data_IF_255846541113
#
_entry.id   IF_255846541113
#
_cell.length_a   1.000
_cell.length_b   1.000
_cell.length_c   1.000
_cell.angle_alpha   90.00
_cell.angle_beta   90.00
_cell.angle_gamma   90.00
#
_symmetry.space_group_name_H-M   'P 1'
#
loop_
_entity.id
_entity.type
_entity.pdbx_description
1 polymer ?
#
# COMPACT_ATOMS: atom_id res chain seq x y z
N UNK A 1 -11.72 18.09 13.27
CA UNK A 1 -10.79 17.42 14.44
C UNK A 1 -9.53 17.51 14.55
N UNK A 2 -9.19 17.34 15.81
CA UNK A 2 -7.78 17.90 16.67
C UNK A 2 -6.72 16.78 16.15
N UNK A 3 -5.93 17.30 15.82
CA UNK A 3 -5.14 16.10 14.81
C UNK A 3 -3.35 16.82 15.69
N UNK A 4 -2.35 16.26 16.45
CA UNK A 4 -1.29 16.10 17.76
C UNK A 4 -0.40 15.41 16.90
N UNK A 5 0.69 15.87 16.09
CA UNK A 5 1.57 14.96 15.72
C UNK A 5 2.99 15.20 16.28
N UNK A 6 3.79 13.78 16.56
CA UNK A 6 5.21 14.24 17.72
C UNK A 6 5.94 13.77 16.51
N UNK A 7 7.34 14.80 16.27
CA UNK A 7 8.24 14.50 15.52
C UNK A 7 7.99 15.54 14.21
N UNK A 8 8.52 16.39 14.12
CA UNK A 8 8.47 17.39 12.56
C UNK A 8 9.48 17.06 11.77
N UNK A 9 10.09 15.97 11.86
CA UNK A 9 10.74 15.43 10.34
C UNK A 9 10.28 14.61 9.15
N UNK A 10 10.55 14.45 8.81
CA UNK A 10 10.09 14.83 6.94
C UNK A 10 8.94 13.80 6.81
N UNK A 11 8.64 12.88 7.42
CA UNK A 11 7.18 12.10 7.00
C UNK A 11 6.10 12.85 8.45
N UNK A 12 6.52 13.47 9.38
CA UNK A 12 5.47 14.11 9.91
C UNK A 12 5.10 15.98 9.53
N UNK A 13 5.92 16.52 8.70
CA UNK A 13 6.11 17.59 8.35
C UNK A 13 5.41 17.48 6.94
N UNK A 14 5.77 16.76 5.79
CA UNK A 14 4.55 16.24 4.66
C UNK A 14 3.24 15.85 5.17
N UNK A 15 3.36 15.21 6.38
CA UNK A 15 1.32 14.82 7.04
C UNK A 15 0.99 15.96 7.07
N UNK A 16 1.64 17.01 8.21
CA UNK A 16 1.27 17.83 8.31
C UNK A 16 0.32 19.11 7.19
N UNK A 17 1.76 19.22 6.78
CA UNK A 17 1.41 20.22 4.87
C UNK A 17 0.07 19.60 4.35
N UNK A 18 0.14 18.20 3.97
CA UNK A 18 -0.85 18.00 3.41
C UNK A 18 -2.25 18.06 4.15
N UNK A 19 -2.22 17.99 5.72
CA UNK A 19 -3.95 18.04 6.22
C UNK A 19 -4.26 19.52 6.36
N UNK A 20 -3.23 20.26 6.42
CA UNK A 20 -3.25 21.94 7.20
C UNK A 20 -4.39 22.67 5.89
N UNK A 21 -4.35 21.99 4.65
CA UNK A 21 -5.02 22.69 3.74
C UNK A 21 -6.72 21.84 3.82
N UNK A 22 -6.90 20.84 4.67
CA UNK A 22 -7.80 20.16 4.97
C UNK A 22 -8.96 20.07 6.45
N UNK A 23 -7.71 20.55 6.94
CA UNK A 23 -7.91 20.04 8.97
C UNK A 23 -7.20 22.09 9.18
N UNK A 24 -8.09 22.95 10.04
CA UNK A 24 -7.59 23.97 10.68
C UNK A 24 -6.58 23.64 11.91
N UNK A 25 -7.16 21.87 12.63
CA UNK A 25 -6.40 22.10 13.80
C UNK A 25 -5.60 20.96 14.02
N UNK A 26 -4.02 21.81 13.63
CA UNK A 26 -3.09 20.84 14.00
C UNK A 26 -2.40 21.16 14.93
N UNK A 27 -1.74 20.20 15.70
CA UNK A 27 -0.42 20.09 16.38
C UNK A 27 0.57 19.74 16.49
N UNK A 28 1.68 20.17 16.14
CA UNK A 28 3.24 19.43 16.11
C UNK A 28 3.81 19.73 17.11
N UNK A 29 4.70 18.93 17.58
CA UNK A 29 5.75 18.84 18.58
C UNK A 29 6.81 18.30 18.21
N UNK A 30 7.66 19.14 18.41
CA UNK A 30 9.35 19.08 18.04
C UNK A 30 10.22 19.23 18.87
N UNK A 31 11.20 18.47 19.65
CA UNK A 31 12.06 18.64 20.89
C UNK A 31 13.43 19.77 19.95
N UNK A 32 13.54 20.48 19.20
CA UNK A 32 14.45 20.95 18.60
C UNK A 32 14.20 22.09 18.26
N UNK A 33 14.20 23.27 19.01
CA UNK A 33 14.25 24.59 18.71
C UNK A 33 13.78 25.41 17.51
N UNK A 34 15.05 24.81 16.81
CA UNK A 34 15.68 25.74 15.68
C UNK A 34 14.85 24.81 15.06
N UNK A 35 14.22 23.90 14.66
CA UNK A 35 13.36 22.78 13.92
C UNK A 35 11.82 23.20 13.66
N UNK A 36 11.94 23.97 15.56
CA UNK A 36 10.20 24.16 15.62
C UNK A 36 10.24 25.42 15.10
N UNK A 37 11.07 26.65 14.99
CA UNK A 37 10.82 27.76 14.63
C UNK A 37 11.21 27.68 13.12
N UNK A 38 11.84 27.20 12.30
CA UNK A 38 11.61 26.79 11.14
C UNK A 38 10.16 26.24 10.69
N UNK A 39 9.66 25.38 11.02
CA UNK A 39 8.05 24.81 10.81
C UNK A 39 7.39 26.18 11.00
N UNK A 40 7.70 26.85 12.09
CA UNK A 40 6.46 27.63 12.61
C UNK A 40 6.55 28.45 11.37
N UNK A 41 7.83 29.21 10.87
CA UNK A 41 7.42 29.95 9.54
C UNK A 41 7.02 29.84 8.02
N UNK A 42 6.93 28.13 7.91
CA UNK A 42 6.70 27.63 6.59
C UNK A 42 5.47 26.97 6.86
N UNK A 43 4.68 26.42 7.73
CA UNK A 43 3.33 25.69 7.67
C UNK A 43 2.61 26.60 8.49
N UNK A 44 1.35 26.39 8.30
CA UNK A 44 -0.11 26.99 9.05
C UNK A 44 -0.04 25.85 10.42
N UNK A 45 0.06 25.78 10.52
CA UNK A 45 0.17 24.55 12.19
C UNK A 45 0.47 25.33 13.69
N UNK A 46 -0.13 24.73 14.48
CA UNK A 46 0.29 25.52 16.12
C UNK A 46 2.17 24.11 16.03
N UNK A 47 2.74 24.85 17.06
CA UNK A 47 4.16 24.29 16.94
C UNK A 47 4.80 24.32 18.11
N UNK A 48 4.58 23.28 19.14
CA UNK A 48 5.00 23.20 20.46
C UNK A 48 6.45 22.58 20.20
N UNK A 49 7.28 23.45 21.14
CA UNK A 49 8.79 22.62 21.49
C UNK A 49 8.77 22.22 22.64
N UNK A 50 9.26 20.78 22.56
CA UNK A 50 9.52 20.07 23.83
C UNK A 50 9.42 18.42 23.20
N UNK A 51 9.90 17.65 24.70
CA UNK A 51 9.67 16.64 24.22
C UNK A 51 8.92 15.63 24.01
N UNK A 52 8.25 15.15 23.02
CA UNK A 52 6.89 14.34 22.81
C UNK A 52 6.61 13.47 23.92
N UNK A 53 7.43 12.58 24.36
CA UNK A 53 7.49 11.61 25.12
C UNK A 53 7.25 12.13 26.86
N UNK A 54 7.15 13.52 27.13
CA UNK A 54 7.05 14.29 28.39
C UNK A 54 5.12 14.21 28.71
N UNK A 55 4.82 13.52 29.66
CA UNK A 55 3.35 14.37 29.70
C UNK A 55 2.90 15.17 30.10
N UNK A 56 3.64 16.46 30.87
CA UNK A 56 3.81 18.11 30.63
C UNK A 56 3.27 18.49 29.44
N UNK A 57 4.46 18.05 28.27
CA UNK A 57 4.40 18.64 27.12
C UNK A 57 2.71 18.14 26.37
N UNK A 58 2.71 16.96 26.49
CA UNK A 58 1.37 16.43 25.77
C UNK A 58 -0.14 16.58 26.58
N UNK A 59 -0.06 17.74 28.04
CA UNK A 59 -0.60 17.92 28.24
C UNK A 59 -1.09 19.51 27.90
N UNK A 60 0.04 20.16 27.85
CA UNK A 60 0.10 21.96 27.60
C UNK A 60 -0.73 21.38 25.89
N UNK A 61 -0.51 20.59 25.17
CA UNK A 61 -0.71 19.89 23.82
C UNK A 61 -2.00 19.65 23.84
N UNK A 62 -2.90 20.29 25.05
CA UNK A 62 -4.53 19.59 25.41
C UNK A 62 -4.62 17.90 24.37
N UNK A 63 -3.34 17.19 24.67
CA UNK A 63 -3.70 15.60 23.80
C UNK A 63 -4.76 15.39 24.37
N UNK A 64 -5.50 15.12 25.86
CA UNK A 64 -6.86 14.61 26.12
C UNK A 64 -8.03 14.67 25.46
N UNK A 65 -8.06 16.46 24.07
CA UNK A 65 -9.67 16.30 23.80
C UNK A 65 -8.71 16.49 22.22
N UNK A 66 -7.75 15.69 21.89
CA UNK A 66 -7.62 15.28 20.22
C UNK A 66 -8.33 14.15 20.12
N UNK A 67 -8.47 14.10 18.60
CA UNK A 67 -9.13 13.07 18.23
C UNK A 67 -8.51 11.69 17.27
N UNK A 68 -7.23 12.74 17.39
CA UNK A 68 -6.13 11.61 16.41
C UNK A 68 -4.62 12.28 17.05
N UNK A 69 -3.84 11.46 17.77
CA UNK A 69 -2.63 11.42 18.30
C UNK A 69 -1.59 10.37 16.91
N UNK A 70 -0.81 11.38 16.54
CA UNK A 70 0.73 10.28 15.72
C UNK A 70 1.84 10.69 16.44
N UNK A 71 2.27 9.61 16.07
CA UNK A 71 4.03 9.83 16.82
C UNK A 71 4.51 8.89 15.85
N UNK A 72 5.51 10.20 15.27
CA UNK A 72 6.06 9.67 13.83
C UNK A 72 8.07 10.37 13.97
N UNK A 73 7.86 9.95 15.50
CA UNK A 73 9.99 10.45 15.25
C UNK A 73 10.89 9.16 14.57
N UNK A 74 11.57 9.29 15.30
CA UNK A 74 13.07 8.29 14.09
C UNK A 74 13.44 7.55 15.51
N UNK A 75 12.33 7.58 16.58
CA UNK A 75 12.48 6.51 17.62
C UNK A 75 11.53 6.30 18.10
N UNK A 76 11.47 4.33 18.24
CA UNK A 76 10.32 3.72 18.26
C UNK A 76 9.95 3.93 19.72
N UNK A 77 11.09 3.69 20.91
CA UNK A 77 10.81 4.09 22.16
C UNK A 77 10.24 5.04 22.18
N UNK A 78 10.54 6.20 21.75
CA UNK A 78 9.63 7.80 21.98
C UNK A 78 8.47 7.52 21.75
N UNK A 79 8.22 7.17 20.06
CA UNK A 79 6.91 6.73 19.92
C UNK A 79 5.65 5.92 20.37
N UNK A 80 6.65 4.77 20.69
CA UNK A 80 5.65 4.01 21.68
C UNK A 80 5.14 4.67 23.37
N UNK A 81 6.00 4.92 23.74
CA UNK A 81 5.52 5.88 25.28
C UNK A 81 5.17 6.73 24.99
N UNK A 82 5.01 7.70 24.14
CA UNK A 82 4.31 8.69 23.82
C UNK A 82 3.15 8.41 23.22
N UNK A 83 2.64 7.66 22.26
CA UNK A 83 1.23 7.33 22.37
C UNK A 83 0.99 7.04 23.24
N UNK A 84 1.26 5.37 24.27
CA UNK A 84 0.86 5.29 25.15
C UNK A 84 0.01 6.44 26.56
N UNK A 85 1.13 6.95 26.74
CA UNK A 85 0.64 8.56 27.53
C UNK A 85 -0.49 9.43 26.97
N UNK A 86 -0.60 9.37 25.85
CA UNK A 86 -1.38 9.90 25.09
C UNK A 86 -2.76 9.44 25.13
N UNK A 87 -2.88 7.94 25.06
CA UNK A 87 -3.95 7.12 24.52
C UNK A 87 -4.14 7.24 26.50
N UNK A 88 -3.49 7.18 27.29
CA UNK A 88 -3.71 7.21 28.95
C UNK A 88 -4.29 8.70 29.18
N UNK A 89 -3.83 9.87 29.11
CA UNK A 89 -4.67 11.16 29.40
C UNK A 89 -5.70 11.45 28.02
N UNK A 90 -6.40 10.37 26.93
CA UNK A 90 -7.49 10.68 26.61
C UNK A 90 -7.54 11.05 25.06
N UNK A 91 -6.22 10.88 24.52
CA UNK A 91 -6.57 11.07 22.56
C UNK A 91 -7.46 9.63 22.60
N UNK A 92 -8.18 10.25 21.78
CA UNK A 92 -9.29 9.18 21.14
C UNK A 92 -8.61 7.74 20.51
N UNK A 93 -7.63 8.81 19.56
CA UNK A 93 -6.88 7.74 18.47
C UNK A 93 -5.73 7.48 18.50
N UNK A 94 -4.87 6.65 18.29
CA UNK A 94 -3.46 6.88 18.63
C UNK A 94 -2.65 5.94 17.43
N UNK A 95 -1.82 6.43 16.86
CA UNK A 95 -1.08 5.79 15.98
C UNK A 95 0.64 6.08 16.62
N UNK A 96 1.11 4.93 16.40
CA UNK A 96 3.17 5.02 16.37
C UNK A 96 3.95 4.37 14.71
N UNK A 97 4.39 5.12 14.97
CA UNK A 97 5.16 4.81 13.92
C UNK A 97 6.73 3.79 14.26
N UNK A 98 7.36 2.88 13.66
CA UNK A 98 8.12 1.95 14.17
C UNK A 98 9.00 1.31 13.40
N UNK A 99 10.21 0.88 13.52
CA UNK A 99 10.89 0.14 12.29
C UNK A 99 10.43 -1.14 12.62
N UNK A 100 10.39 -1.58 11.26
CA UNK A 100 10.75 -3.03 11.22
C UNK A 100 10.95 -3.95 11.83
N UNK A 101 12.17 -3.75 12.47
CA UNK A 101 12.37 -4.80 13.71
C UNK A 101 11.40 -5.01 14.70
N UNK A 102 10.96 -4.34 15.05
CA UNK A 102 9.87 -3.89 16.74
C UNK A 102 8.93 -5.01 15.49
N UNK A 103 8.21 -4.57 14.58
CA UNK A 103 6.87 -5.72 13.74
C UNK A 103 7.58 -7.17 14.16
N UNK A 104 8.64 -7.55 13.33
CA UNK A 104 9.41 -8.63 13.70
C UNK A 104 9.19 -9.32 14.76
N UNK A 105 9.18 -8.79 15.77
CA UNK A 105 8.94 -9.09 17.55
C UNK A 105 7.93 -9.39 17.62
N UNK A 106 6.89 -9.22 17.24
CA UNK A 106 5.23 -9.27 17.81
C UNK A 106 4.79 -10.77 18.01
N UNK A 107 5.46 -11.52 17.18
CA UNK A 107 5.02 -12.73 18.26
C UNK A 107 5.33 -13.22 19.39
N UNK A 108 6.25 -12.74 19.87
CA UNK A 108 6.80 -12.49 21.21
C UNK A 108 6.69 -11.50 21.92
N UNK A 109 5.86 -10.36 21.73
CA UNK A 109 5.55 -9.47 22.41
C UNK A 109 4.44 -8.47 21.82
N UNK A 110 3.17 -8.46 21.88
CA UNK A 110 2.47 -7.61 21.43
C UNK A 110 2.43 -5.99 21.43
N UNK A 111 3.04 -5.51 21.03
CA UNK A 111 3.58 -3.90 21.56
C UNK A 111 2.47 -3.16 21.27
N UNK A 112 1.16 -3.44 20.36
CA UNK A 112 0.40 -2.92 20.46
C UNK A 112 -0.91 -2.72 21.29
N UNK A 113 -0.82 -3.97 21.53
CA UNK A 113 -2.02 -4.27 22.90
C UNK A 113 -1.51 -3.55 24.39
N UNK A 114 -0.19 -4.09 24.54
CA UNK A 114 0.31 -3.52 25.52
C UNK A 114 0.81 -2.18 25.75
N UNK A 115 1.04 -1.45 24.60
CA UNK A 115 0.99 -0.10 24.41
C UNK A 115 -0.64 0.93 24.76
N UNK A 116 -1.62 0.06 24.08
CA UNK A 116 -2.68 0.42 23.70
C UNK A 116 -2.94 1.19 22.50
N UNK A 117 -1.91 1.05 21.43
CA UNK A 117 -1.93 1.59 20.71
C UNK A 117 -2.62 1.11 19.34
N UNK A 118 -3.64 1.84 19.07
CA UNK A 118 -4.72 1.63 17.87
C UNK A 118 -4.15 1.53 16.72
N UNK A 119 -3.13 1.87 16.39
CA UNK A 119 -2.34 1.34 15.11
C UNK A 119 -0.89 1.89 14.99
N UNK A 120 -0.37 0.51 14.74
CA UNK A 120 1.04 0.77 14.59
C UNK A 120 1.70 -0.19 13.81
N UNK A 121 2.88 0.89 12.39
CA UNK A 121 2.95 0.90 11.47
C UNK A 121 4.68 0.87 11.05
N UNK A 122 5.25 0.26 10.24
CA UNK A 122 6.50 0.71 9.66
C UNK A 122 6.53 1.36 8.18
N UNK A 123 7.40 1.93 8.32
CA UNK A 123 7.55 2.85 6.78
C UNK A 123 8.55 1.98 5.84
N UNK A 124 9.00 1.12 6.44
CA UNK A 124 9.89 0.54 5.44
C UNK A 124 9.03 -1.00 4.77
N UNK A 125 8.14 -0.99 5.79
CA UNK A 125 7.07 -2.41 5.54
C UNK A 125 6.05 -1.98 4.35
N UNK A 126 6.17 -0.35 4.71
CA UNK A 126 4.80 -0.03 3.64
C UNK A 126 5.52 0.44 2.15
N UNK A 127 6.79 0.92 2.15
CA UNK A 127 7.89 0.52 0.75
C UNK A 127 7.42 -0.56 0.35
N UNK A 128 8.12 -1.47 1.20
CA UNK A 128 8.04 -3.04 0.53
C UNK A 128 6.87 -3.40 -0.24
N UNK A 129 5.98 -3.33 0.45
CA UNK A 129 4.33 -3.46 -0.29
C UNK A 129 4.05 -3.13 -1.43
N UNK A 130 4.30 -1.70 -1.21
CA UNK A 130 4.14 -0.90 -3.07
C UNK A 130 4.89 -1.24 -4.32
N UNK A 131 6.11 -2.25 -3.54
CA UNK A 131 7.42 -2.76 -4.51
C UNK A 131 6.98 -3.61 -5.01
N UNK A 132 6.50 -4.35 -3.81
CA UNK A 132 6.02 -6.29 -4.41
C UNK A 132 5.19 -6.42 -5.09
N UNK A 133 4.23 -5.11 -5.25
CA UNK A 133 2.97 -5.16 -6.30
C UNK A 133 3.62 -5.37 -7.62
N UNK A 134 4.87 -4.17 -7.74
CA UNK A 134 5.21 -4.30 -9.28
C UNK A 134 6.13 -6.04 -9.51
N UNK A 135 6.54 -6.54 -8.51
CA UNK A 135 7.09 -7.72 -8.27
C UNK A 135 5.98 -8.72 -9.20
N UNK A 136 4.46 -8.41 -8.52
CA UNK A 136 3.69 -9.73 -8.10
C UNK A 136 2.89 -9.38 -10.17
N UNK A 137 2.92 -7.72 -10.37
CA UNK A 137 2.23 -7.89 -11.77
C UNK A 137 2.79 -6.82 -12.30
N UNK A 138 4.17 -6.25 -13.07
CA UNK A 138 4.69 -5.85 -13.88
C UNK A 138 4.08 -5.28 -14.86
N UNK A 139 3.09 -5.82 -15.47
CA UNK A 139 2.54 -5.48 -16.52
C UNK A 139 1.18 -4.54 -16.44
N UNK A 140 0.79 -5.50 -15.09
CA UNK A 140 -0.62 -4.34 -14.48
C UNK A 140 -0.39 -2.87 -14.31
N UNK A 141 -1.63 -2.52 -14.53
CA UNK A 141 -1.56 -0.86 -14.44
C UNK A 141 -1.80 -0.47 -12.83
N UNK A 142 -2.84 -1.32 -12.39
CA UNK A 142 -2.57 -1.13 -11.14
C UNK A 142 -3.08 -2.48 -9.93
N UNK A 143 -2.33 -2.17 -8.95
CA UNK A 143 -2.34 -3.62 -7.55
C UNK A 143 -3.14 -2.96 -6.76
N UNK A 144 -4.58 -3.56 -5.98
CA UNK A 144 -4.53 -2.36 -4.91
C UNK A 144 -4.74 -4.23 -3.67
N UNK A 145 -4.14 -3.85 -2.73
CA UNK A 145 -4.34 -4.58 -2.03
C UNK A 145 -5.57 -4.06 -1.16
N UNK A 146 -6.66 -4.90 -0.50
CA UNK A 146 -7.90 -5.12 0.08
C UNK A 146 -7.58 -6.34 1.42
N UNK A 147 -7.94 -5.69 2.14
CA UNK A 147 -8.40 -6.42 3.53
C UNK A 147 -7.05 -7.63 3.56
N UNK A 148 -5.93 -6.33 3.58
CA UNK A 148 -4.44 -7.56 4.60
C UNK A 148 -3.98 -7.83 3.44
N UNK A 149 -3.71 -7.93 2.06
CA UNK A 149 -3.16 -8.74 1.40
C UNK A 149 -4.38 -10.13 0.82
N UNK A 150 -5.86 -10.21 1.57
CA UNK A 150 -6.27 -11.75 1.18
C UNK A 150 -7.11 -11.52 0.02
N UNK A 151 -7.61 -10.42 -0.13
CA UNK A 151 -8.26 -9.79 -1.84
C UNK A 151 -7.32 -8.38 -2.43
N UNK A 152 -7.23 -9.22 -4.14
CA UNK A 152 -6.35 -7.92 -4.50
C UNK A 152 -6.80 -7.74 -6.05
N UNK A 153 -7.12 -6.75 -6.09
CA UNK A 153 -7.29 -5.78 -7.30
C UNK A 153 -6.32 -5.53 -8.34
N UNK A 154 -6.47 -6.22 -9.62
CA UNK A 154 -5.42 -6.17 -10.56
C UNK A 154 -6.19 -5.04 -12.09
N UNK A 155 -5.48 -4.73 -12.98
CA UNK A 155 -6.23 -4.12 -13.91
C UNK A 155 -5.39 -4.52 -15.08
N UNK A 156 -5.70 -5.41 -15.72
CA UNK A 156 -5.03 -6.06 -17.07
C UNK A 156 -6.08 -5.54 -18.49
N UNK A 157 -4.88 -4.96 -19.73
CA UNK A 157 -5.25 -5.26 -20.62
C UNK A 157 -5.85 -5.99 -21.72
N UNK A 158 -6.46 -6.20 -22.05
CA UNK A 158 -7.29 -7.26 -22.96
C UNK A 158 -6.04 -7.62 -24.41
N UNK A 159 -5.61 -8.44 -24.30
CA UNK A 159 -5.06 -8.95 -25.60
C UNK A 159 -5.57 -8.83 -26.77
N UNK A 160 -5.11 -8.90 -28.06
CA UNK A 160 -6.13 -9.15 -29.21
C UNK A 160 -6.17 -10.99 -29.46
N UNK A 161 -5.21 -11.14 -28.69
CA UNK A 161 -5.03 -12.84 -28.54
C UNK A 161 -5.60 -13.29 -27.56
N UNK A 162 -6.33 -12.70 -26.84
CA UNK A 162 -7.29 -12.99 -25.51
C UNK A 162 -8.01 -14.07 -25.65
N UNK A 163 -8.29 -15.35 -25.06
CA UNK A 163 -9.45 -16.36 -25.19
C UNK A 163 -10.59 -15.77 -25.07
N UNK A 164 -10.78 -14.94 -23.94
CA UNK A 164 -11.68 -14.17 -23.62
C UNK A 164 -12.38 -13.26 -24.25
N UNK A 165 -12.23 -12.77 -25.70
CA UNK A 165 -12.74 -11.71 -26.67
C UNK A 165 -13.68 -12.37 -27.07
N UNK A 166 -14.85 -11.64 -26.94
CA UNK A 166 -16.13 -12.24 -27.96
C UNK A 166 -16.95 -13.18 -26.94
N UNK A 167 -16.74 -13.60 -25.49
CA UNK A 167 -16.98 -14.96 -24.93
C UNK A 167 -17.76 -13.84 -23.80
N UNK A 168 -19.20 -14.23 -23.69
CA UNK A 168 -19.84 -13.69 -22.35
C UNK A 168 -19.45 -14.11 -21.24
N UNK A 169 -18.91 -12.96 -20.47
CA UNK A 169 -18.07 -13.09 -19.23
C UNK A 169 -18.93 -14.15 -18.09
N UNK A 170 -20.32 -14.12 -18.28
CA UNK A 170 -20.93 -15.61 -17.38
C UNK A 170 -20.36 -17.12 -18.13
N UNK A 171 -20.07 -16.87 -19.79
CA UNK A 171 -19.19 -18.15 -20.12
C UNK A 171 -17.76 -18.57 -19.69
N UNK A 172 -17.03 -17.46 -19.26
CA UNK A 172 -15.77 -17.33 -18.69
C UNK A 172 -15.27 -18.28 -17.67
N UNK A 173 -14.91 -19.50 -17.90
CA UNK A 173 -14.19 -20.15 -16.82
C UNK A 173 -13.48 -19.35 -15.84
N UNK A 174 -13.86 -19.02 -14.77
CA UNK A 174 -13.41 -18.18 -13.99
C UNK A 174 -13.40 -19.06 -12.54
N UNK A 175 -11.87 -18.59 -11.76
CA UNK A 175 -11.92 -19.51 -10.63
C UNK A 175 -13.04 -18.62 -9.22
N UNK A 176 -13.62 -19.68 -8.93
CA UNK A 176 -14.55 -19.09 -8.00
C UNK A 176 -14.60 -17.89 -7.04
N UNK A 177 -13.67 -17.89 -7.00
CA UNK A 177 -13.26 -16.32 -6.05
C UNK A 177 -12.44 -15.09 -6.72
N UNK A 178 -12.95 -15.35 -7.86
CA UNK A 178 -11.80 -13.84 -8.94
C UNK A 178 -13.50 -13.93 -9.85
N UNK A 179 -13.64 -12.65 -9.87
CA UNK A 179 -14.45 -11.85 -10.67
C UNK A 179 -14.07 -10.37 -11.44
N UNK A 180 -14.18 -10.06 -12.12
CA UNK A 180 -14.89 -8.84 -13.31
C UNK A 180 -15.81 -8.00 -12.35
N UNK A 181 -14.79 -6.79 -11.88
CA UNK A 181 -15.89 -5.80 -11.31
C UNK A 181 -15.45 -4.49 -12.51
N UNK A 182 -14.50 -4.62 -13.42
CA UNK A 182 -14.68 -2.84 -13.77
C UNK A 182 -14.16 -3.48 -15.61
N UNK A 183 -14.54 -2.92 -16.64
CA UNK A 183 -14.53 -2.67 -17.41
C UNK A 183 -14.18 -1.02 -18.50
N UNK A 184 -12.73 -0.85 -18.34
CA UNK A 184 -12.91 0.36 -19.07
C UNK A 184 -12.51 0.25 -20.62
N UNK A 185 -13.43 1.21 -21.47
CA UNK A 185 -13.55 0.86 -22.71
C UNK A 185 -13.30 2.39 -23.36
N UNK A 186 -12.50 2.96 -24.24
CA UNK A 186 -12.59 4.13 -24.42
C UNK A 186 -12.97 5.30 -23.29
N UNK A 187 -12.14 4.91 -22.31
CA UNK A 187 -12.25 5.75 -21.55
C UNK A 187 -13.35 5.71 -20.33
N UNK A 188 -14.47 5.36 -20.47
CA UNK A 188 -15.74 4.94 -20.18
C UNK A 188 -15.69 3.46 -19.34
N UNK A 189 -15.80 3.76 -18.39
CA UNK A 189 -15.91 2.66 -17.05
C UNK A 189 -17.36 2.06 -16.82
N UNK A 190 -17.48 0.70 -17.12
CA UNK A 190 -18.66 0.01 -16.99
C UNK A 190 -18.52 -1.02 -16.21
N UNK A 191 -19.79 -1.27 -15.17
CA UNK A 191 -19.61 -2.58 -14.02
C UNK A 191 -19.92 -3.84 -14.99
N UNK A 192 -19.48 -4.23 -15.34
CA UNK A 192 -20.28 -5.72 -16.21
C UNK A 192 -21.22 -6.51 -15.64
N UNK A 193 -22.22 -6.95 -16.33
CA UNK A 193 -22.91 -8.25 -16.43
C UNK A 193 -22.77 -9.31 -17.22
N UNK A 194 -23.21 -10.47 -16.73
CA UNK A 194 -22.71 -11.59 -17.35
C UNK A 194 -22.94 -11.79 -18.92
N UNK A 195 -23.52 -10.85 -19.34
CA UNK A 195 -23.85 -10.80 -20.71
C UNK A 195 -22.96 -10.15 -21.60
N UNK A 196 -22.28 -9.36 -21.23
CA UNK A 196 -21.45 -8.60 -21.36
C UNK A 196 -20.03 -9.20 -22.02
N UNK A 197 -18.86 -8.63 -23.08
CA UNK A 197 -18.23 -9.18 -23.75
C UNK A 197 -17.02 -8.44 -23.58
N UNK A 198 -16.02 -9.23 -23.69
CA UNK A 198 -14.55 -8.29 -23.32
C UNK A 198 -14.32 -7.92 -24.83
N UNK A 199 -13.46 -6.92 -25.32
CA UNK A 199 -13.13 -6.64 -26.88
C UNK A 199 -11.69 -6.31 -25.97
N UNK A 200 -10.57 -6.69 -27.72
CA UNK A 200 -9.67 -6.35 -27.88
C UNK A 200 -9.33 -4.81 -27.40
N UNK A 201 -7.97 -4.20 -26.36
CA UNK A 201 -7.92 -2.94 -25.84
C UNK A 201 -8.36 -2.47 -24.25
N UNK A 202 -9.72 -3.17 -24.04
CA UNK A 202 -10.43 -3.06 -23.17
C UNK A 202 -9.29 -2.91 -22.08
N UNK A 203 -9.74 -1.98 -20.71
CA UNK A 203 -8.85 -1.98 -19.29
C UNK A 203 -9.67 -3.17 -18.39
N UNK A 204 -9.99 -4.27 -18.28
CA UNK A 204 -10.20 -4.85 -17.16
C UNK A 204 -10.10 -4.58 -15.65
N UNK A 205 -10.91 -4.64 -14.69
CA UNK A 205 -10.15 -4.70 -13.32
C UNK A 205 -10.96 -5.99 -12.69
N UNK A 206 -9.87 -7.05 -12.49
CA UNK A 206 -10.16 -8.32 -11.57
C UNK A 206 -10.36 -8.00 -9.86
N UNK A 207 -10.91 -8.67 -9.44
CA UNK A 207 -10.57 -8.86 -7.78
C UNK A 207 -10.92 -10.55 -7.42
N UNK A 208 -10.15 -10.68 -6.89
CA UNK A 208 -10.24 -11.97 -5.94
C UNK A 208 -8.73 -12.47 -4.78
N UNK A 209 -8.41 -13.42 -4.67
CA UNK A 209 -7.84 -14.22 -4.02
C UNK A 209 -6.70 -14.34 -4.73
N UNK A 210 -5.37 -13.93 -4.24
CA UNK A 210 -4.08 -13.42 -4.95
C UNK A 210 -3.49 -14.70 -6.20
N UNK A 211 -3.74 -15.73 -5.47
CA UNK A 211 -3.24 -17.21 -5.64
C UNK A 211 -4.43 -18.11 -7.29
N UNK A 212 -5.55 -17.09 -6.85
CA UNK A 212 -6.32 -17.51 -7.90
C UNK A 212 -6.10 -16.26 -8.93
N UNK A 213 -6.24 -15.35 -9.23
CA UNK A 213 -5.83 -13.95 -10.24
C UNK A 213 -4.94 -14.94 -11.72
N UNK A 214 -4.07 -15.47 -11.43
CA UNK A 214 -2.98 -15.87 -12.23
C UNK A 214 -3.67 -16.87 -13.46
N UNK A 215 -4.79 -17.67 -13.21
CA UNK A 215 -5.50 -18.61 -14.21
C UNK A 215 -5.97 -17.07 -15.24
N UNK A 216 -7.01 -16.40 -14.88
CA UNK A 216 -7.61 -15.36 -15.30
C UNK A 216 -6.25 -15.07 -15.84
N UNK A 217 -5.55 -13.99 -15.42
CA UNK A 217 -4.68 -12.88 -16.25
C UNK A 217 -4.23 -13.58 -17.80
N UNK A 218 -3.54 -15.40 -17.78
CA UNK A 218 -3.33 -15.72 -18.75
C UNK A 218 -4.59 -16.51 -19.27
N UNK A 219 -5.76 -15.72 -19.38
CA UNK A 219 -6.60 -16.02 -20.08
C UNK A 219 -6.79 -14.52 -21.12
N UNK A 220 -6.95 -13.43 -19.98
CA UNK A 220 -7.01 -12.40 -20.78
C UNK A 220 -5.74 -11.72 -21.26
N UNK A 221 -4.71 -12.28 -21.22
CA UNK A 221 -3.23 -12.48 -22.11
C UNK A 221 -2.70 -13.86 -22.45
N UNK A 222 -2.38 -13.99 -23.41
CA UNK A 222 -1.55 -15.27 -23.87
C UNK A 222 -0.15 -15.06 -23.17
N UNK A 223 0.30 -13.88 -23.46
CA UNK A 223 2.04 -13.51 -23.09
C UNK A 223 2.06 -13.20 -21.84
N UNK A 224 0.75 -13.07 -20.75
CA UNK A 224 1.08 -12.82 -19.14
C UNK A 224 1.38 -14.49 -18.90
N UNK A 225 1.97 -15.26 -19.36
CA UNK A 225 2.37 -16.49 -18.52
C UNK A 225 3.53 -15.84 -17.20
N UNK A 226 2.53 -15.93 -16.23
CA UNK A 226 3.99 -15.33 -15.15
C UNK A 226 5.12 -16.58 -15.21
N UNK A 227 6.21 -15.94 -15.20
CA UNK A 227 7.62 -17.32 -15.33
C UNK A 227 7.61 -17.45 -13.76
N UNK A 228 7.27 -18.71 -13.85
CA UNK A 228 7.71 -19.44 -12.70
C UNK A 228 9.38 -19.26 -12.24
N UNK A 229 9.34 -19.23 -10.82
CA UNK A 229 11.10 -18.96 -10.86
C UNK A 229 11.79 -17.48 -11.53
N UNK A 230 10.47 -16.37 -10.66
CA UNK A 230 11.35 -14.86 -10.92
C UNK A 230 12.54 -14.72 -10.17
N UNK A 231 13.47 -14.19 -10.94
CA UNK A 231 14.59 -13.70 -10.29
C UNK A 231 15.20 -12.45 -9.53
N UNK A 232 15.32 -11.79 -8.72
CA UNK A 232 14.81 -10.31 -7.92
C UNK A 232 16.36 -9.79 -7.53
N UNK A 233 16.89 -9.50 -7.65
CA UNK A 233 18.11 -8.37 -7.44
C UNK A 233 17.87 -7.11 -6.40
N UNK A 234 18.10 -7.29 -5.03
CA UNK A 234 17.91 -6.05 -4.62
C UNK A 234 19.18 -5.12 -4.42
N UNK A 235 19.58 -4.17 -4.27
CA UNK A 235 20.50 -3.10 -4.01
C UNK A 235 20.15 -2.46 -3.01
N UNK A 236 21.08 -3.22 -1.68
CA UNK A 236 21.04 -2.06 -0.52
C UNK A 236 20.90 -2.97 0.55
N UNK A 237 21.35 -3.50 1.57
CA UNK A 237 21.33 -4.10 2.49
C UNK A 237 20.10 -3.45 3.98
N UNK A 238 19.85 -2.32 3.84
CA UNK A 238 18.96 -1.57 5.46
C UNK A 238 17.91 -2.51 5.25
N UNK A 239 17.12 -1.90 6.29
CA UNK A 239 15.43 -1.94 6.39
C UNK A 239 14.20 -2.73 5.34
N UNK A 240 14.35 -1.79 4.19
CA UNK A 240 13.97 -1.28 3.08
C UNK A 240 13.89 -3.20 2.13
N UNK A 241 15.37 -3.65 2.19
CA UNK A 241 15.78 -4.42 1.38
C UNK A 241 15.04 -5.48 2.04
N UNK A 242 15.66 -5.84 4.00
CA UNK A 242 15.27 -6.83 4.74
C UNK A 242 13.26 -7.04 4.01
N UNK A 243 12.80 -5.88 4.60
CA UNK A 243 11.02 -5.74 4.21
C UNK A 243 10.79 -6.51 2.90
N UNK A 244 11.45 -6.25 2.14
CA UNK A 244 11.46 -6.44 0.57
C UNK A 244 11.07 -7.74 0.43
N UNK A 245 12.94 -8.46 1.02
CA UNK A 245 13.01 -9.65 0.92
C UNK A 245 12.07 -10.45 1.60
N UNK A 246 12.06 -10.41 2.39
CA UNK A 246 10.80 -10.99 3.78
C UNK A 246 9.67 -11.25 2.95
N UNK A 247 9.20 -10.70 2.25
CA UNK A 247 7.93 -10.76 1.36
C UNK A 247 7.96 -11.59 0.31
N UNK A 248 9.50 -11.69 -0.28
CA UNK A 248 9.40 -12.18 -1.66
C UNK A 248 9.76 -13.97 -1.57
N UNK A 249 10.31 -14.00 -0.05
CA UNK A 249 10.67 -15.48 0.32
C UNK A 249 9.39 -16.42 0.47
N UNK A 250 9.77 -17.59 0.34
CA UNK A 250 8.65 -18.17 0.47
C UNK A 250 7.59 -18.40 -1.26
N UNK A 251 7.81 -17.37 -2.23
CA UNK A 251 7.10 -17.81 -3.48
C UNK A 251 8.07 -18.74 -4.11
N UNK A 252 7.68 -18.84 -5.60
CA UNK A 252 8.79 -18.95 -6.52
C UNK A 252 9.21 -17.66 -7.21
N UNK A 253 10.40 -17.32 -5.93
CA UNK A 253 11.06 -16.22 -6.74
C UNK A 253 12.64 -16.63 -5.41
N UNK A 254 13.72 -16.34 -6.87
CA UNK A 254 14.74 -16.26 -5.78
C UNK A 254 15.26 -14.59 -5.84
N UNK A 255 15.46 -14.44 -4.32
CA UNK A 255 16.10 -13.06 -4.10
C UNK A 255 17.18 -13.31 -4.03
N UNK A 256 18.24 -11.90 -4.71
CA UNK A 256 19.36 -12.00 -4.09
C UNK A 256 19.55 -10.92 -3.47
N UNK A 257 20.43 -10.34 -2.35
CA UNK A 257 20.67 -8.80 -2.37
C UNK A 257 21.64 -8.41 -2.18
N UNK A 258 22.86 -7.36 -3.22
CA UNK A 258 23.36 -6.66 -2.91
C UNK A 258 24.06 -5.67 -1.96
N UNK A 259 25.20 -5.86 -0.79
CA UNK A 259 25.43 -4.70 0.18
C UNK A 259 27.26 -4.79 0.45
N UNK A 260 27.38 -3.37 0.44
CA UNK A 260 28.61 -3.19 0.50
C UNK A 260 29.28 -3.54 1.70
N UNK A 261 28.44 -2.83 2.94
CA UNK A 261 29.11 -3.42 4.46
C UNK A 261 28.69 -5.26 4.91
N UNK A 262 29.82 -5.42 5.41
CA UNK A 262 30.13 -6.86 5.53
C UNK A 262 29.41 -7.22 6.55
N UNK A 263 29.56 -6.26 7.30
CA UNK A 263 28.37 -6.05 8.77
C UNK A 263 27.10 -6.79 8.55
N UNK A 264 26.50 -5.49 7.58
CA UNK A 264 24.75 -5.79 7.45
C UNK A 264 24.82 -7.34 6.78
N UNK A 265 25.84 -7.25 5.43
CA UNK A 265 25.57 -8.90 4.94
C UNK A 265 25.21 -10.39 6.38
N UNK A 266 26.22 -9.36 6.83
CA UNK A 266 26.08 -10.72 8.39
C UNK A 266 24.61 -10.58 8.95
N UNK A 267 24.73 -9.65 8.77
CA UNK A 267 22.91 -9.57 9.86
C UNK A 267 22.26 -9.88 9.45
N UNK A 268 22.09 -9.76 8.14
CA UNK A 268 20.95 -9.93 6.80
C UNK A 268 20.73 -11.58 6.47
N UNK A 269 22.06 -12.23 6.31
CA UNK A 269 22.04 -13.66 6.46
C UNK A 269 21.42 -14.39 7.70
N UNK A 270 21.60 -13.70 9.17
CA UNK A 270 21.12 -14.59 10.62
C UNK A 270 19.30 -14.37 9.87
N UNK A 271 18.90 -13.34 9.73
CA UNK A 271 17.42 -13.17 9.42
C UNK A 271 16.62 -14.00 8.13
N UNK A 272 17.55 -13.72 7.07
CA UNK A 272 17.01 -14.21 5.84
C UNK A 272 17.14 -15.79 5.89
N UNK A 273 15.96 -16.67 5.45
CA UNK A 273 16.22 -18.05 4.80
C UNK A 273 16.43 -18.37 3.61
N UNK A 274 16.02 -17.74 2.64
CA UNK A 274 15.83 -18.29 1.15
C UNK A 274 16.81 -17.28 0.24
N UNK A 275 17.15 -15.90 1.06
CA UNK A 275 17.66 -14.41 0.08
C UNK A 275 19.10 -15.31 0.32
N UNK A 276 19.93 -14.90 -1.04
CA UNK A 276 21.35 -14.91 -1.37
C UNK A 276 21.67 -13.62 -1.02
N UNK A 277 22.42 -13.61 0.12
CA UNK A 277 23.51 -12.54 0.42
C UNK A 277 24.77 -12.11 -0.10
N UNK A 278 24.81 -11.55 -0.99
CA UNK A 278 26.34 -10.65 -1.83
C UNK A 278 26.97 -9.72 -1.13
N UNK A 279 27.94 -9.86 -1.04
CA UNK A 279 28.97 -9.02 -0.56
C UNK A 279 29.67 -8.36 -1.36
N UNK A 280 29.53 -7.13 -2.13
CA UNK A 280 29.81 -5.86 -3.19
C UNK A 280 29.43 -4.76 -3.11
N UNK A 281 29.95 -4.30 -4.17
CA UNK A 281 29.33 -2.39 -4.52
C UNK A 281 28.54 -2.55 -5.86
N UNK A 282 27.27 -2.37 -5.55
CA UNK A 282 25.99 -2.81 -6.48
C UNK A 282 26.13 -1.36 -7.58
N UNK A 283 27.29 -0.11 -7.14
CA UNK A 283 27.12 0.57 -8.27
C UNK A 283 28.20 0.80 -9.34
N UNK A 284 28.96 -0.55 -8.78
CA UNK A 284 30.04 -1.10 -10.15
C UNK A 284 29.61 -1.76 -10.98
N UNK A 285 29.61 -1.18 -12.06
CA UNK A 285 29.38 -2.13 -13.58
C UNK A 285 29.61 -3.40 -13.55
N UNK A 286 31.36 -3.68 -13.20
CA UNK A 286 32.20 -4.51 -12.91
C UNK A 286 31.06 -5.99 -12.33
N UNK A 287 30.99 -5.49 -11.18
CA UNK A 287 30.42 -6.35 -9.93
C UNK A 287 28.88 -6.57 -10.79
N UNK A 288 28.21 -6.06 -11.15
CA UNK A 288 27.00 -6.12 -11.60
C UNK A 288 26.70 -6.88 -12.89
N UNK A 289 27.87 -7.19 -13.40
CA UNK A 289 28.43 -7.92 -14.53
C UNK A 289 28.69 -9.35 -13.68
N UNK A 290 29.73 -9.23 -12.74
CA UNK A 290 29.97 -10.94 -12.29
C UNK A 290 28.98 -11.33 -11.63
N UNK A 291 28.01 -10.20 -11.08
CA UNK A 291 26.84 -11.58 -10.28
C UNK A 291 25.45 -11.44 -11.28
N UNK A 292 26.00 -11.31 -12.90
CA UNK A 292 24.68 -11.42 -13.87
C UNK A 292 23.38 -11.05 -13.61
N UNK A 293 23.39 -9.63 -13.45
CA UNK A 293 22.81 -8.75 -13.01
C UNK A 293 21.72 -8.61 -14.50
N UNK A 294 21.90 -8.77 -15.81
CA UNK A 294 21.37 -9.11 -17.11
C UNK A 294 20.19 -9.84 -16.91
N UNK A 295 20.84 -11.34 -16.53
CA UNK A 295 19.59 -12.59 -16.23
C UNK A 295 18.30 -12.14 -15.17
N UNK A 296 18.62 -10.84 -14.52
CA UNK A 296 17.48 -10.98 -13.40
C UNK A 296 16.11 -10.61 -13.98
N UNK A 297 15.29 -10.74 -13.91
CA UNK A 297 13.91 -10.48 -13.87
C UNK A 297 13.47 -8.92 -13.55
N UNK A 298 13.75 -8.41 -12.29
CA UNK A 298 14.00 -7.51 -11.58
C UNK A 298 15.31 -6.99 -10.80
N UNK A 299 15.63 -5.99 -11.00
CA UNK A 299 16.35 -4.77 -10.13
C UNK A 299 15.64 -4.11 -9.63
N UNK A 300 16.07 -4.21 -8.00
CA UNK A 300 15.18 -2.77 -6.88
C UNK A 300 16.15 -2.24 -6.28
N UNK A 301 16.78 -1.15 -6.61
CA UNK A 301 17.76 -0.20 -5.79
C UNK A 301 16.99 0.57 -4.58
N UNK A 302 17.10 0.05 -3.54
CA UNK A 302 16.28 0.57 -2.20
C UNK A 302 17.62 0.74 -1.05
N UNK A 303 18.82 1.47 -1.37
CA UNK A 303 19.87 2.20 -0.77
C UNK A 303 19.47 3.64 0.33
N UNK A 304 19.93 3.99 1.14
CA UNK A 304 19.47 5.32 1.53
C UNK A 304 19.48 6.58 0.58
N UNK A 305 20.67 6.30 -0.56
CA UNK A 305 21.23 7.40 -1.77
C UNK A 305 20.24 7.24 -2.92
N UNK A 306 19.47 8.23 -3.19
CA UNK A 306 18.24 8.78 -4.20
C UNK A 306 19.21 8.34 -5.29
N UNK A 307 20.32 9.17 -5.31
CA UNK A 307 21.20 9.03 -6.61
C UNK A 307 21.85 7.67 -6.85
N UNK A 308 22.76 7.50 -6.26
CA UNK A 308 22.88 5.93 -6.47
C UNK A 308 21.87 4.98 -7.03
N UNK A 309 20.48 4.83 -6.26
CA UNK A 309 19.46 3.95 -6.62
C UNK A 309 19.37 4.08 -8.23
N UNK A 310 18.88 5.41 -8.57
CA UNK A 310 18.23 5.37 -9.64
C UNK A 310 19.78 5.18 -10.59
N UNK A 311 21.16 5.49 -10.28
CA UNK A 311 22.30 5.05 -11.28
C UNK A 311 22.53 3.73 -11.44
N UNK A 312 22.71 2.82 -10.45
CA UNK A 312 22.41 1.02 -10.34
C UNK A 312 21.52 0.40 -11.12
N UNK A 313 20.01 1.55 -11.43
CA UNK A 313 18.62 0.71 -11.94
C UNK A 313 19.31 1.50 -13.40
N UNK A 314 19.90 2.37 -13.95
CA UNK A 314 20.46 2.83 -15.02
C UNK A 314 21.13 2.20 -15.70
N UNK A 315 22.10 1.41 -14.71
CA UNK A 315 23.09 0.63 -15.08
C UNK A 315 22.66 -1.18 -15.40
N UNK A 316 21.86 -1.32 -14.56
CA UNK A 316 21.38 -2.75 -14.67
C UNK A 316 20.79 -2.80 -15.64
N UNK A 317 19.31 -2.14 -16.10
CA UNK A 317 18.78 -1.95 -17.35
C UNK A 317 19.60 -1.76 -18.95
N UNK A 318 20.86 -1.32 -18.54
CA UNK A 318 21.87 -1.15 -19.80
C UNK A 318 22.75 -2.62 -19.86
N UNK A 319 22.37 -3.67 -19.17
CA UNK A 319 23.22 -4.72 -18.95
C UNK A 319 22.21 -5.73 -19.61
N UNK A 320 20.55 -5.27 -19.25
CA UNK A 320 19.51 -6.20 -20.54
C UNK A 320 18.46 -6.33 -19.16
N UNK A 321 18.28 -6.17 -17.84
CA UNK A 321 17.33 -6.51 -16.68
C UNK A 321 16.44 -6.13 -17.52
N UNK A 322 15.21 -6.94 -16.97
CA UNK A 322 13.66 -6.82 -17.73
C UNK A 322 12.93 -5.44 -16.79
N UNK A 323 13.39 -5.54 -15.83
CA UNK A 323 12.18 -4.56 -14.96
C UNK A 323 12.76 -4.11 -14.05
N UNK A 324 13.40 -2.68 -14.13
CA UNK A 324 14.00 -1.89 -12.37
C UNK A 324 12.99 -1.10 -11.77
N UNK A 325 13.16 -0.92 -10.66
CA UNK A 325 12.47 -0.33 -9.41
C UNK A 325 13.23 0.50 -8.67
N UNK A 326 12.90 1.13 -8.53
CA UNK A 326 13.27 2.37 -7.43
C UNK A 326 12.98 2.94 -5.85
N UNK A 327 13.47 2.77 -5.17
CA UNK A 327 12.84 3.17 -3.64
C UNK A 327 13.94 5.26 -3.99
N UNK A 328 12.75 6.22 -3.52
CA UNK A 328 13.06 7.37 -3.44
C UNK A 328 12.75 8.16 -2.41
N UNK A 329 13.90 8.80 -1.14
CA UNK A 329 12.97 9.59 -0.61
C UNK A 329 12.39 11.01 -0.55
N UNK A 330 13.00 11.29 -1.78
CA UNK A 330 12.92 12.81 -1.96
C UNK A 330 11.64 12.83 -3.09
N UNK A 331 10.14 13.41 -2.76
CA UNK A 331 9.22 13.22 -3.32
C UNK A 331 9.18 13.65 -4.85
N UNK A 332 10.26 15.23 -4.83
CA UNK A 332 10.09 15.34 -6.08
C UNK A 332 10.78 14.59 -7.02
N UNK A 333 12.29 13.95 -6.81
CA UNK A 333 12.90 13.31 -7.63
C UNK A 333 11.54 11.92 -7.94
N UNK A 334 10.74 11.26 -7.32
CA UNK A 334 9.84 10.06 -7.81
C UNK A 334 8.86 10.73 -8.72
N UNK A 335 8.40 12.39 -8.41
CA UNK A 335 7.64 12.50 -9.88
C UNK A 335 8.49 12.60 -11.13
N UNK A 336 9.47 13.03 -10.51
CA UNK A 336 10.32 13.73 -11.99
C UNK A 336 11.04 11.90 -12.56
N UNK A 337 10.98 11.45 -12.17
CA UNK A 337 11.19 9.76 -12.44
C UNK A 337 9.92 9.19 -13.27
N UNK A 338 8.81 8.81 -11.96
CA UNK A 338 7.83 8.89 -13.01
C UNK A 338 7.24 9.00 -14.00
N UNK A 339 7.74 10.78 -14.41
CA UNK A 339 7.35 11.31 -15.55
C UNK A 339 8.04 10.88 -16.78
N UNK A 340 9.06 10.65 -16.55
CA UNK A 340 10.63 10.02 -17.77
C UNK A 340 10.40 8.91 -17.64
N UNK A 341 9.77 7.66 -16.51
CA UNK A 341 10.04 6.47 -16.35
C UNK A 341 10.53 5.23 -17.92
N UNK A 342 9.44 5.49 -19.03
CA UNK A 342 9.98 4.82 -19.72
C UNK A 342 11.20 5.74 -20.64
N UNK A 343 11.88 6.70 -20.40
CA UNK A 343 12.70 6.87 -21.00
C UNK A 343 14.02 6.53 -20.11
N UNK A 344 13.99 6.14 -19.03
CA UNK A 344 14.87 5.91 -18.01
C UNK A 344 14.84 4.48 -17.95
N UNK A 345 14.14 3.67 -18.50
CA UNK A 345 13.44 2.47 -18.15
C UNK A 345 13.31 1.74 -16.89
N UNK A 346 13.26 2.54 -16.01
CA UNK A 346 12.69 2.66 -14.90
C UNK A 346 11.07 1.97 -14.85
N UNK A 347 10.54 1.19 -14.15
CA UNK A 347 9.75 0.87 -13.97
C UNK A 347 8.22 1.53 -12.98
N UNK A 348 8.83 1.91 -11.78
CA UNK A 348 8.17 2.38 -11.11
C UNK A 348 9.19 3.05 -9.82
N UNK A 349 9.25 4.38 -9.60
CA UNK A 349 9.87 5.06 -7.97
C UNK A 349 8.88 4.84 -7.08
N UNK A 350 9.27 3.90 -5.81
CA UNK A 350 8.59 4.19 -4.66
C UNK A 350 8.93 5.34 -3.49
N UNK A 351 8.10 5.81 -3.42
CA UNK A 351 8.36 7.26 -1.85
C UNK A 351 7.93 6.75 -0.86
N UNK A 352 8.82 6.43 -0.02
CA UNK A 352 8.26 5.59 1.21
C UNK A 352 7.42 6.85 2.29
N UNK A 353 8.06 8.00 1.54
CA UNK A 353 6.83 9.22 2.61
C UNK A 353 5.11 9.08 1.97
N UNK A 354 5.50 8.79 0.23
CA UNK A 354 3.88 9.10 0.07
C UNK A 354 3.53 7.44 0.37
N UNK A 355 3.88 6.65 0.59
CA UNK A 355 3.59 4.91 0.92
C UNK A 355 3.03 5.73 2.28
N UNK A 356 3.69 6.52 3.25
CA UNK A 356 3.16 6.49 4.64
C UNK A 356 1.89 7.60 4.73
N UNK A 357 2.07 8.27 3.63
CA UNK A 357 1.00 9.77 3.89
C UNK A 357 -0.45 8.38 3.37
N UNK A 358 -0.02 7.70 2.09
CA UNK A 358 -1.23 7.31 1.64
C UNK A 358 -2.31 6.39 2.71
N UNK A 359 -1.26 5.30 3.89
CA UNK A 359 -1.54 4.86 4.52
C UNK A 359 -1.99 5.46 5.66
N UNK A 360 -1.61 6.33 6.26
CA UNK A 360 -2.25 7.07 7.12
C UNK A 360 -3.59 8.07 7.54
N UNK A 361 -3.45 8.55 5.92
CA UNK A 361 -5.17 9.20 5.41
C UNK A 361 -5.92 8.36 5.30
N UNK A 362 -5.76 6.83 5.22
CA UNK A 362 -6.36 6.09 4.64
C UNK A 362 -7.19 5.77 6.62
N UNK A 363 -6.37 5.63 7.25
CA UNK A 363 -6.52 5.20 8.53
C UNK A 363 -7.43 6.32 8.96
N UNK A 364 -7.16 7.96 8.82
CA UNK A 364 -7.87 8.89 9.47
C UNK A 364 -9.30 8.98 9.12
N UNK A 365 -9.26 8.90 7.98
CA UNK A 365 -11.07 8.80 6.97
C UNK A 365 -11.94 8.01 8.11
N UNK A 366 -12.93 9.44 8.62
CA UNK A 366 -13.75 9.25 9.47
C UNK A 366 -15.43 9.06 8.90
N UNK A 367 -14.92 9.44 7.86
CA UNK A 367 -16.54 9.33 6.74
C UNK A 367 -17.68 7.88 7.03
N UNK A 368 -18.37 8.22 5.99
CA UNK A 368 -19.77 7.29 5.78
C UNK A 368 -19.25 6.14 5.08
N UNK A 369 -17.86 6.29 4.24
CA UNK A 369 -16.80 5.07 3.91
C UNK A 369 -15.54 6.10 3.53
N UNK A 370 -14.62 5.21 3.36
CA UNK A 370 -12.98 5.01 3.09
C UNK A 370 -12.57 4.84 1.91
N UNK A 371 -12.15 6.13 1.17
CA UNK A 371 -11.53 5.48 0.23
C UNK A 371 -10.60 4.99 0.00
N UNK A 372 -10.47 3.42 -0.82
CA UNK A 372 -9.25 3.19 -0.40
C UNK A 372 -8.19 3.20 -1.92
N UNK A 373 -8.65 3.37 -2.67
CA UNK A 373 -7.88 3.88 -4.19
C UNK A 373 -8.87 4.22 -5.22
N UNK A 374 -8.47 5.15 -6.04
CA UNK A 374 -9.18 5.40 -7.46
C UNK A 374 -7.99 4.75 -8.23
N UNK A 375 -9.34 4.19 -9.16
CA UNK A 375 -8.70 3.08 -10.81
C UNK A 375 -8.48 4.26 -12.00
N UNK A 376 -7.91 3.93 -12.84
CA UNK A 376 -8.56 4.51 -14.07
C UNK A 376 -9.28 5.01 -14.77
N UNK A 377 -10.19 6.10 -14.76
CA UNK A 377 -11.34 6.44 -15.39
C UNK A 377 -12.14 7.18 -14.57
N UNK A 378 -12.12 7.41 -12.99
CA UNK A 378 -12.73 8.46 -12.29
C UNK A 378 -13.67 6.88 -11.22
N UNK A 379 -13.37 5.80 -11.63
CA UNK A 379 -14.10 4.59 -10.40
C UNK A 379 -12.61 4.37 -9.26
N UNK A 380 -13.93 4.49 -8.27
CA UNK A 380 -13.32 4.56 -7.30
C UNK A 380 -13.29 2.79 -6.37
N UNK A 381 -12.29 2.76 -5.38
CA UNK A 381 -12.49 1.70 -4.53
C UNK A 381 -12.73 1.94 -2.96
N UNK A 382 -13.98 1.40 -2.41
CA UNK A 382 -14.37 2.23 -1.03
C UNK A 382 -14.76 1.13 -0.18
N UNK A 383 -14.00 1.54 1.29
CA UNK A 383 -14.37 0.61 2.30
C UNK A 383 -15.88 1.31 2.84
N UNK A 384 -16.69 0.71 3.54
CA UNK A 384 -17.59 1.24 4.50
C UNK A 384 -17.99 -0.08 5.55
N UNK A 385 -18.56 -0.23 6.70
CA UNK A 385 -19.26 -1.24 7.62
C UNK A 385 -21.25 -0.95 7.12
N UNK A 386 -21.53 -2.00 7.17
CA UNK A 386 -22.97 -2.16 7.75
C UNK A 386 -23.57 -1.79 8.84
N UNK A 387 -24.44 -0.83 8.88
CA UNK A 387 -25.35 -0.54 9.84
C UNK A 387 -26.23 -1.41 10.25
N UNK A 388 -26.67 -1.53 11.48
CA UNK A 388 -27.13 -3.04 12.32
C UNK A 388 -28.88 -2.07 11.34
N UNK A 389 -29.16 -1.44 11.12
CA UNK A 389 -31.16 -0.74 10.93
C UNK A 389 -30.29 -1.19 9.25
N UNK A 390 -29.63 -1.55 8.19
CA UNK A 390 -29.36 -1.49 7.26
C UNK A 390 -30.47 -2.75 6.48
N UNK A 391 -31.19 -2.19 5.35
CA UNK A 391 -32.33 -3.05 4.87
C UNK A 391 -31.49 -3.88 4.27
N UNK A 392 -30.16 -4.26 4.26
CA UNK A 392 -29.68 -5.57 3.61
C UNK A 392 -29.10 -6.49 4.39
N UNK A 393 -28.84 -5.99 5.90
CA UNK A 393 -28.71 -7.26 6.93
C UNK A 393 -29.61 -8.43 6.76
N UNK A 394 -28.67 -9.62 7.02
CA UNK A 394 -29.12 -11.07 6.65
C UNK A 394 -30.17 -11.51 5.57
N UNK A 395 -29.64 -10.19 3.78
CA UNK A 395 -29.89 -10.99 2.83
C UNK A 395 -29.23 -11.76 1.87
N UNK A 396 -29.27 -12.55 1.24
CA UNK A 396 -28.18 -12.75 0.19
C UNK A 396 -28.07 -12.07 -0.63
N UNK A 397 -26.25 -12.11 -1.25
CA UNK A 397 -25.87 -10.50 -2.28
C UNK A 397 -26.69 -11.15 -3.35
N UNK A 398 -26.87 -12.01 -3.73
CA UNK A 398 -27.72 -12.45 -5.04
C UNK A 398 -29.14 -11.66 -4.87
N UNK A 399 -29.91 -11.55 -3.92
CA UNK A 399 -31.30 -11.21 -3.81
C UNK A 399 -31.12 -9.64 -3.50
N UNK A 400 -30.05 -8.75 -2.68
CA UNK A 400 -29.93 -7.39 -3.03
C UNK A 400 -30.05 -6.42 -4.13
N UNK A 401 -30.86 -5.75 -4.83
CA UNK A 401 -30.82 -4.69 -5.72
C UNK A 401 -29.37 -4.03 -5.65
N UNK A 402 -28.59 -3.88 -6.18
CA UNK A 402 -27.38 -2.86 -5.75
C UNK A 402 -27.51 -2.13 -6.78
N UNK A 403 -26.84 -0.93 -6.83
CA UNK A 403 -27.16 0.30 -7.47
C UNK A 403 -26.49 0.48 -8.70
N UNK A 404 -26.54 1.01 -9.86
CA UNK A 404 -25.89 1.13 -11.39
C UNK A 404 -24.73 1.70 -11.08
N UNK A 405 -23.67 0.99 -11.21
CA UNK A 405 -22.24 1.70 -11.24
C UNK A 405 -21.44 1.36 -9.60
N UNK A 406 -21.87 0.74 -8.98
CA UNK A 406 -21.51 -0.08 -8.10
C UNK A 406 -21.37 -1.57 -8.10
N UNK A 407 -19.99 -2.25 -7.66
CA UNK A 407 -20.30 -3.96 -7.35
C UNK A 407 -19.46 -3.91 -6.13
N UNK A 408 -20.19 -5.10 -5.22
CA UNK A 408 -19.22 -5.68 -3.93
C UNK A 408 -17.72 -6.39 -4.82
N UNK A 409 -16.96 -6.04 -4.25
CA UNK A 409 -15.47 -6.57 -4.15
C UNK A 409 -14.90 -7.59 -3.23
N UNK A 410 -15.36 -7.96 -1.97
CA UNK A 410 -14.86 -8.01 -0.69
C UNK A 410 -15.83 -7.35 0.63
N UNK A 411 -15.55 -8.56 1.48
CA UNK A 411 -16.30 -8.49 2.32
C UNK A 411 -14.83 -9.05 3.82
N UNK A 412 -15.09 -7.73 5.04
CA UNK A 412 -14.33 -8.28 5.81
C UNK A 412 -15.33 -8.45 7.17
N UNK A 413 -15.37 -9.63 7.45
CA UNK A 413 -16.11 -9.96 9.18
C UNK A 413 -15.31 -10.56 9.61
N UNK A 414 -15.41 -10.18 11.13
CA UNK A 414 -14.10 -9.81 12.09
C UNK A 414 -12.97 -9.74 11.70
N UNK A 415 -12.19 -10.95 11.25
CA UNK A 415 -10.77 -10.72 10.86
C UNK A 415 -10.60 -11.88 9.71
N UNK A 416 -11.58 -12.18 8.93
CA UNK A 416 -11.74 -12.58 7.74
C UNK A 416 -12.12 -12.22 6.80
N UNK A 417 -11.42 -12.12 5.45
CA UNK A 417 -11.88 -11.13 4.35
C UNK A 417 -12.48 -12.72 3.36
N UNK A 418 -13.40 -12.30 3.10
CA UNK A 418 -14.16 -13.17 1.77
C UNK A 418 -14.52 -12.27 0.40
N UNK A 419 -14.10 -13.33 -0.36
CA UNK A 419 -14.62 -12.64 -1.77
C UNK A 419 -15.79 -13.26 -1.94
N UNK A 420 -17.11 -12.52 -1.62
CA UNK A 420 -18.46 -12.82 -1.91
C UNK A 420 -18.87 -13.04 -3.18
N UNK A 421 -19.75 -14.37 -2.83
CA UNK A 421 -20.57 -15.04 -4.02
C UNK A 421 -21.82 -14.80 -3.57
N UNK A 422 -22.86 -15.33 -4.81
CA UNK A 422 -24.28 -14.52 -4.76
C UNK A 422 -24.71 -15.28 -3.53
N UNK A 423 -24.30 -16.55 -2.73
CA UNK A 423 -25.09 -17.33 -1.74
C UNK A 423 -24.64 -16.20 -0.01
N UNK A 424 -23.85 -15.55 -0.24
CA UNK A 424 -23.26 -15.63 0.77
C UNK A 424 -24.28 -13.95 1.38
N UNK A 425 -24.55 -14.05 3.18
CA UNK A 425 -25.12 -13.42 3.26
C UNK A 425 -24.60 -12.35 4.45
N UNK A 426 -25.33 -10.71 3.98
CA UNK A 426 -24.63 -9.60 4.80
C UNK A 426 -25.10 -9.53 5.61
N UNK A 427 -24.55 -9.64 6.77
CA UNK A 427 -24.60 -9.30 8.77
C UNK A 427 -24.14 -7.79 8.67
N UNK A 428 -24.35 -7.03 10.13
CA UNK A 428 -24.50 -6.15 10.64
C UNK A 428 -23.02 -6.21 11.03
N UNK A 429 -22.49 -5.22 11.04
CA UNK A 429 -20.79 -4.72 11.64
C UNK A 429 -19.60 -5.21 10.50
N UNK A 430 -20.31 -6.26 8.83
CA UNK A 430 -19.68 -6.48 8.08
C UNK A 430 -19.09 -5.41 7.44
N UNK A 431 -17.17 -4.99 7.18
CA UNK A 431 -17.31 -4.40 6.58
C UNK A 431 -17.12 -4.90 4.88
N UNK A 432 -17.42 -3.72 4.21
CA UNK A 432 -17.17 -4.02 2.75
C UNK A 432 -16.68 -3.17 1.90
N UNK A 433 -16.02 -3.54 0.75
CA UNK A 433 -15.03 -3.30 -0.15
C UNK A 433 -16.11 -3.39 -1.35
N UNK A 434 -16.45 -1.91 -2.34
CA UNK A 434 -16.99 -2.36 -3.14
C UNK A 434 -16.34 -0.94 -4.47
N UNK A 435 -16.11 -1.30 -5.45
CA UNK A 435 -15.86 -0.26 -6.85
C UNK A 435 -17.31 0.03 -6.93
N UNK A 436 -16.99 1.48 -7.11
CA UNK A 436 -18.02 1.95 -7.26
C UNK A 436 -17.64 3.86 -8.66
N UNK A 437 -18.74 3.98 -9.28
CA UNK A 437 -18.56 5.18 -10.00
C UNK A 437 -19.16 6.32 -9.28
N UNK A 438 -18.72 7.69 -9.93
CA UNK A 438 -19.10 8.74 -9.16
C UNK A 438 -20.85 8.61 -8.75
N UNK A 439 -21.85 7.96 -9.75
CA UNK A 439 -23.21 7.87 -10.09
C UNK A 439 -23.27 6.60 -8.70
N UNK A 440 -22.79 5.62 -8.51
CA UNK A 440 -23.39 4.53 -7.70
C UNK A 440 -22.32 4.66 -6.40
N UNK A 441 -22.05 5.40 -5.94
CA UNK A 441 -21.42 5.96 -4.87
C UNK A 441 -22.28 6.52 -3.35
N UNK A 442 -23.14 7.04 -3.98
CA UNK A 442 -24.19 7.56 -2.71
C UNK A 442 -24.82 6.67 -2.48
N UNK A 443 -25.85 5.82 -3.44
CA UNK A 443 -26.92 4.83 -3.48
C UNK A 443 -26.42 4.07 -2.91
N UNK A 444 -25.71 3.26 -2.82
CA UNK A 444 -24.28 2.17 -2.03
C UNK A 444 -24.06 3.02 -0.80
N UNK A 445 -23.50 4.10 -0.67
CA UNK A 445 -23.25 4.60 0.47
C UNK A 445 -24.77 4.44 1.55
N UNK A 446 -26.26 5.46 0.63
CA UNK A 446 -27.51 4.60 1.50
C UNK A 446 -28.11 3.12 1.86
N UNK A 447 -27.68 2.41 0.51
CA UNK A 447 -28.17 0.84 1.11
C UNK A 447 -27.67 -0.02 1.91
N UNK A 448 -26.59 0.31 2.01
CA UNK A 448 -25.87 0.16 3.40
C UNK A 448 -25.59 0.53 4.80
N UNK A 449 -26.18 1.83 4.82
CA UNK A 449 -26.24 2.43 6.17
C UNK A 449 -27.59 3.03 6.67
N UNK A 450 -28.28 3.00 5.59
CA UNK A 450 -30.27 3.77 5.75
C UNK A 450 -30.89 2.39 6.08
N UNK A 451 -31.92 2.78 7.26
CA UNK A 451 -33.27 1.90 7.04
C UNK A 451 -34.03 1.97 6.58
#
# INVERSE_FOLDING_TARGET
MNIIIIGAGEVGRQLAESLSTQLPNITLIEASQGRSDAINESLDASVLCGNGAAATTLAEAHVGECDLFLALTSIDNTNLVSASIAKSLGAKKTVARVHASVEREEWLFDYRNHFGIDYLFSTERLAAVELVKFVRNPEGLVVEDIARGRIELHQYKVSADSLAVGVPIAELRMPERVRIACIMRDGVNTIPGGKDQLLPGDLVTLFGEPSQLDPVISLLDARAQRKKDLKVVIFGGGEYAFALAQMLEGASIHVRIMEKSESECRHLSSLLQDTLIINGDPTSLQQLREEQVDQADFFIAVSPDDEDNVMACLQAKSLGTEYCLTLIHRADYADAIYRNRQRLGILAAVSPRLATNRDLLRFMETGKYNKVSELQGGVEVIQLGIKEAAKVVGQKVAEIKWPRGAALVGLLREHMAIVPTGEDTLNAEDTVYAIVTSEGRKPLVNLLTKS
#
